data_IF_029121021353
#
_entry.id   IF_029121021353
#
_cell.length_a   1.000
_cell.length_b   1.000
_cell.length_c   1.000
_cell.angle_alpha   90.00
_cell.angle_beta   90.00
_cell.angle_gamma   90.00
#
_symmetry.space_group_name_H-M   'P 1'
#
loop_
_entity.id
_entity.type
_entity.pdbx_description
1 polymer ?
#
# COMPACT_ATOMS: atom_id res chain seq x y z
N UNK A 1 -5.71 -2.83 -26.59
CA UNK A 1 -6.75 -2.49 -25.84
C UNK A 1 -7.18 -4.02 -25.24
N UNK A 2 -7.45 -3.98 -24.05
CA UNK A 2 -7.50 -4.78 -23.12
C UNK A 2 -8.82 -5.90 -23.46
N UNK A 3 -8.49 -7.11 -23.92
CA UNK A 3 -9.46 -7.91 -24.75
C UNK A 3 -10.80 -8.45 -22.65
N UNK A 4 -11.83 -8.71 -23.69
CA UNK A 4 -12.55 -9.59 -22.47
C UNK A 4 -11.87 -10.99 -22.26
N UNK A 5 -11.20 -11.53 -22.55
CA UNK A 5 -10.18 -12.79 -21.96
C UNK A 5 -9.35 -12.41 -20.96
N UNK A 6 -8.52 -11.42 -21.52
CA UNK A 6 -7.41 -10.73 -20.75
C UNK A 6 -8.43 -10.15 -19.58
N UNK A 7 -9.24 -9.24 -19.35
CA UNK A 7 -9.89 -8.89 -18.46
C UNK A 7 -10.40 -9.92 -17.20
N UNK A 8 -10.91 -11.15 -17.73
CA UNK A 8 -11.25 -12.21 -17.21
C UNK A 8 -10.05 -12.97 -16.13
N UNK A 9 -9.07 -12.95 -16.78
CA UNK A 9 -8.03 -13.69 -16.80
C UNK A 9 -7.24 -12.51 -15.40
N UNK A 10 -7.08 -11.53 -15.64
CA UNK A 10 -6.90 -10.40 -14.43
C UNK A 10 -7.60 -10.60 -13.02
N UNK A 11 -8.77 -10.72 -13.35
CA UNK A 11 -9.92 -10.78 -12.60
C UNK A 11 -9.65 -12.39 -11.72
N UNK A 12 -9.27 -13.34 -12.13
CA UNK A 12 -9.15 -14.12 -11.66
C UNK A 12 -8.00 -14.71 -10.95
N UNK A 13 -6.93 -14.22 -11.96
CA UNK A 13 -5.64 -14.68 -11.22
C UNK A 13 -5.24 -14.27 -9.77
N UNK A 14 -4.38 -15.25 -9.11
CA UNK A 14 -4.06 -14.86 -7.82
C UNK A 14 -3.31 -14.06 -7.58
N UNK A 15 -3.18 -13.14 -6.79
CA UNK A 15 -2.24 -12.01 -6.63
C UNK A 15 -1.71 -11.73 -5.08
N UNK A 16 -0.93 -11.16 -4.79
CA UNK A 16 -1.01 -10.47 -3.51
C UNK A 16 -0.77 -8.71 -3.66
N UNK A 17 -1.25 -8.38 -2.10
CA UNK A 17 -1.40 -6.91 -2.17
C UNK A 17 -0.51 -6.11 -1.43
N UNK A 18 0.58 -5.70 -1.68
CA UNK A 18 1.86 -5.07 -0.66
C UNK A 18 1.69 -3.82 -0.63
N UNK A 19 0.89 -3.18 -0.68
CA UNK A 19 0.43 -1.69 -0.67
C UNK A 19 -0.79 -1.41 -0.47
N UNK A 20 -1.51 -1.42 0.83
CA UNK A 20 -2.47 -0.57 1.36
C UNK A 20 -2.92 0.05 2.50
N UNK A 21 -3.17 1.28 2.66
CA UNK A 21 -3.07 1.87 3.86
C UNK A 21 -4.67 1.61 4.52
N UNK A 22 -4.77 0.83 5.75
CA UNK A 22 -6.26 -0.03 5.83
C UNK A 22 -7.55 1.76 6.31
N UNK A 23 -6.46 2.53 6.63
CA UNK A 23 -7.38 4.06 6.95
C UNK A 23 -8.06 4.49 5.60
N UNK A 24 -7.32 3.96 4.48
CA UNK A 24 -7.55 4.29 3.04
C UNK A 24 -8.57 3.51 2.00
N UNK A 25 -8.76 2.54 2.55
CA UNK A 25 -9.96 1.35 2.63
C UNK A 25 -11.76 2.11 3.33
N UNK A 26 -11.41 3.13 4.29
CA UNK A 26 -12.60 3.62 4.81
C UNK A 26 -13.54 4.47 3.82
N UNK A 27 -14.29 3.53 2.88
CA UNK A 27 -15.77 3.69 2.49
C UNK A 27 -16.34 5.24 2.84
N UNK A 28 -16.87 5.82 2.06
CA UNK A 28 -17.51 6.97 2.69
C UNK A 28 -18.89 6.21 2.86
N UNK A 29 -19.58 5.36 2.89
CA UNK A 29 -21.00 4.79 3.72
C UNK A 29 -20.36 4.07 5.27
N UNK A 30 -19.63 3.63 4.85
CA UNK A 30 -18.66 2.86 6.14
C UNK A 30 -18.10 4.64 7.54
N UNK A 31 -17.87 5.70 6.41
CA UNK A 31 -17.61 6.37 7.44
C UNK A 31 -18.69 7.02 8.26
N UNK A 32 -19.71 7.07 7.18
CA UNK A 32 -21.08 7.77 7.60
C UNK A 32 -21.76 6.75 9.05
N UNK A 33 -21.82 5.33 8.56
CA UNK A 33 -22.29 4.48 9.74
C UNK A 33 -21.48 4.68 10.99
N UNK A 34 -20.08 4.65 10.82
CA UNK A 34 -19.29 4.94 12.29
C UNK A 34 -19.37 6.03 13.01
N UNK A 35 -19.55 7.23 12.50
CA UNK A 35 -19.75 8.24 12.74
C UNK A 35 -21.30 8.09 13.26
N UNK A 36 -22.30 7.58 12.73
CA UNK A 36 -23.41 7.61 13.68
C UNK A 36 -23.35 7.11 14.96
N UNK A 37 -22.90 5.83 14.76
CA UNK A 37 -22.22 4.90 15.96
C UNK A 37 -21.59 5.63 17.12
N UNK A 38 -20.49 6.59 17.08
CA UNK A 38 -19.87 7.22 17.63
C UNK A 38 -20.58 8.61 18.12
N UNK A 39 -21.21 9.12 17.16
CA UNK A 39 -21.71 10.45 17.74
C UNK A 39 -20.55 11.32 16.97
N UNK A 40 -20.28 11.22 16.27
CA UNK A 40 -19.25 12.28 15.15
C UNK A 40 -19.36 12.79 14.80
N UNK A 41 -19.79 14.44 14.18
CA UNK A 41 -20.34 14.82 13.30
C UNK A 41 -19.40 15.17 12.24
N UNK A 42 -19.66 14.68 11.11
CA UNK A 42 -19.37 15.02 9.91
C UNK A 42 -19.37 16.41 9.25
N UNK A 43 -18.08 17.03 8.39
CA UNK A 43 -18.49 17.91 7.65
C UNK A 43 -18.79 18.11 6.09
N UNK A 44 -19.04 16.55 5.89
CA UNK A 44 -19.90 16.51 4.62
C UNK A 44 -21.70 16.19 5.05
N UNK A 45 -22.78 16.37 4.15
CA UNK A 45 -24.33 16.29 4.87
C UNK A 45 -24.56 14.96 4.13
N UNK A 46 -23.97 14.16 3.26
CA UNK A 46 -24.44 12.93 2.57
C UNK A 46 -23.03 12.35 1.72
N UNK A 47 -23.35 10.87 2.09
CA UNK A 47 -22.35 9.80 0.86
C UNK A 47 -21.72 10.61 -0.08
N UNK A 48 -23.00 10.52 -0.97
CA UNK A 48 -22.66 11.41 -2.44
C UNK A 48 -22.02 13.00 -1.94
N UNK A 49 -22.38 13.64 -0.79
CA UNK A 49 -20.69 14.76 -1.10
C UNK A 49 -20.06 14.87 -0.56
N UNK A 50 -19.39 13.61 0.19
CA UNK A 50 -18.34 13.26 0.61
C UNK A 50 -17.52 13.09 -0.31
N UNK A 51 -18.40 11.87 -1.64
CA UNK A 51 -17.53 10.92 -2.88
C UNK A 51 -17.22 12.34 -3.61
N UNK A 52 -18.55 13.57 -4.02
CA UNK A 52 -17.65 14.33 -4.66
C UNK A 52 -16.50 15.29 -4.28
N UNK A 53 -16.30 15.22 -2.53
CA UNK A 53 -14.77 16.20 -2.55
C UNK A 53 -13.62 15.23 -2.69
N UNK A 54 -13.91 14.18 -3.21
CA UNK A 54 -12.73 13.34 -3.98
C UNK A 54 -11.76 13.78 -4.80
N UNK A 55 -11.56 15.01 -5.18
CA UNK A 55 -11.25 15.59 -6.67
C UNK A 55 -10.12 16.45 -6.11
N UNK A 56 -9.04 15.41 -5.77
CA UNK A 56 -7.40 15.72 -5.38
C UNK A 56 -6.97 16.52 -6.35
N UNK A 57 -6.10 17.40 -5.85
CA UNK A 57 -5.13 18.22 -7.24
C UNK A 57 -3.63 17.85 -6.62
N UNK A 58 -3.05 17.20 -5.28
CA UNK A 58 -2.03 16.59 -4.78
C UNK A 58 -2.14 16.20 -3.90
N UNK A 59 -1.35 15.50 -2.81
CA UNK A 59 -0.84 14.45 -2.08
C UNK A 59 -1.58 15.45 -0.54
N UNK A 60 -1.28 17.00 -0.53
CA UNK A 60 -1.75 17.59 0.65
C UNK A 60 -3.35 17.50 0.88
N UNK A 61 -3.84 17.67 -0.46
CA UNK A 61 -5.39 17.65 -0.75
C UNK A 61 -6.08 16.55 -0.45
N UNK A 62 -5.88 15.61 0.13
CA UNK A 62 -6.33 14.14 -0.31
C UNK A 62 -5.85 13.79 1.35
N UNK A 63 -4.53 14.02 1.26
CA UNK A 63 -4.39 13.82 3.11
C UNK A 63 -5.16 14.49 3.82
N UNK A 64 -5.94 15.76 3.89
CA UNK A 64 -6.84 16.85 4.57
C UNK A 64 -7.93 15.93 4.51
N UNK A 65 -8.64 15.28 3.41
CA UNK A 65 -9.88 14.74 3.93
C UNK A 65 -9.47 13.02 4.17
N UNK A 66 -8.66 12.63 4.32
CA UNK A 66 -8.41 11.58 4.59
C UNK A 66 -8.25 11.60 6.05
N UNK A 67 -7.61 12.25 6.67
CA UNK A 67 -7.46 12.59 8.69
C UNK A 67 -8.86 12.64 8.98
N UNK A 68 -9.70 13.51 7.99
CA UNK A 68 -11.03 14.19 8.41
C UNK A 68 -11.67 12.27 8.57
N UNK A 69 -11.35 11.83 7.63
CA UNK A 69 -12.47 10.70 7.39
C UNK A 69 -11.82 9.92 8.09
N UNK A 70 -10.66 9.16 8.95
CA UNK A 70 -10.23 8.63 9.63
C UNK A 70 -10.62 8.62 10.93
N UNK A 71 -11.31 10.00 11.60
CA UNK A 71 -11.93 10.44 12.97
C UNK A 71 -12.86 9.60 13.24
N UNK A 72 -13.71 9.37 12.30
CA UNK A 72 -14.95 8.41 13.01
C UNK A 72 -14.36 6.91 13.46
N UNK A 73 -13.59 6.39 13.76
CA UNK A 73 -12.50 5.35 14.17
C UNK A 73 -12.16 5.63 15.50
N UNK A 74 -13.04 5.52 16.89
CA UNK A 74 -12.52 5.39 17.95
C UNK A 74 -12.53 3.93 19.12
N UNK A 75 -13.33 2.88 18.67
CA UNK A 75 -13.15 1.87 19.19
C UNK A 75 -12.53 0.09 18.70
N UNK A 76 -12.43 -0.33 19.22
CA UNK A 76 -11.58 -1.76 18.77
C UNK A 76 -12.45 -2.13 17.95
N UNK A 77 -13.75 -1.94 18.13
CA UNK A 77 -14.77 -2.57 16.87
C UNK A 77 -14.76 -1.75 15.37
N UNK A 78 -14.49 -0.53 15.27
CA UNK A 78 -14.58 0.57 14.44
C UNK A 78 -13.25 0.18 13.51
N UNK A 79 -12.01 -0.36 13.93
CA UNK A 79 -10.91 -0.83 13.19
C UNK A 79 -11.03 -2.27 12.67
N UNK A 80 -11.27 -2.95 13.65
CA UNK A 80 -11.60 -4.47 12.87
C UNK A 80 -12.94 -4.57 11.91
N UNK A 81 -13.85 -3.57 12.26
CA UNK A 81 -14.91 -3.61 10.66
C UNK A 81 -14.64 -3.18 9.44
N UNK A 82 -13.38 -2.02 9.76
CA UNK A 82 -12.97 -1.12 8.33
C UNK A 82 -12.00 -2.51 7.70
N UNK A 83 -11.07 -3.10 8.63
CA UNK A 83 -10.15 -3.95 7.99
C UNK A 83 -10.97 -5.37 7.58
N UNK A 84 -12.15 -5.81 8.10
CA UNK A 84 -12.73 -6.81 7.79
C UNK A 84 -13.91 -6.25 6.54
N UNK A 85 -14.12 -5.05 5.82
CA UNK A 85 -15.03 -4.74 5.02
C UNK A 85 -13.90 -4.44 3.67
N UNK A 86 -12.65 -4.40 4.17
CA UNK A 86 -11.60 -4.11 3.08
C UNK A 86 -10.76 -6.00 2.60
N UNK A 87 -11.25 -7.03 3.41
CA UNK A 87 -10.54 -8.17 3.82
C UNK A 87 -11.66 -8.81 2.51
N UNK A 88 -12.55 -8.98 2.71
CA UNK A 88 -13.62 -9.26 1.81
C UNK A 88 -13.79 -8.58 0.22
N UNK A 89 -13.26 -7.51 -0.11
CA UNK A 89 -13.41 -6.85 -1.31
C UNK A 89 -11.78 -7.41 -2.09
N UNK A 90 -10.38 -7.49 -1.26
CA UNK A 90 -9.51 -8.29 -1.46
C UNK A 90 -9.44 -9.85 -2.13
N UNK A 91 -10.56 -10.85 -0.91
CA UNK A 91 -10.93 -11.63 -1.51
C UNK A 91 -11.64 -11.80 -2.63
N UNK A 92 -12.83 -10.77 -2.72
CA UNK A 92 -13.51 -10.99 -4.52
C UNK A 92 -12.16 -10.62 -5.31
N UNK A 93 -11.61 -9.95 -5.25
CA UNK A 93 -10.33 -9.70 -5.98
C UNK A 93 -9.55 -10.39 -6.71
N UNK A 94 -9.48 -11.71 -5.46
CA UNK A 94 -8.51 -12.54 -5.94
C UNK A 94 -7.05 -12.75 -5.26
N UNK A 95 -7.12 -11.47 -4.64
CA UNK A 95 -5.87 -11.20 -3.63
C UNK A 95 -5.87 -12.64 -2.67
N UNK A 96 -4.73 -13.04 -2.94
CA UNK A 96 -4.63 -14.37 -1.27
C UNK A 96 -3.57 -13.77 -0.48
N UNK A 97 -2.94 -12.89 -0.28
CA UNK A 97 -1.90 -11.97 0.69
C UNK A 97 -2.09 -10.39 0.47
N UNK A 98 -2.33 -9.70 1.95
CA UNK A 98 -2.17 -8.52 1.93
C UNK A 98 -1.27 -8.43 3.10
N UNK A 99 -0.28 -7.11 2.31
CA UNK A 99 0.64 -6.43 3.45
C UNK A 99 0.10 -5.12 3.92
N UNK A 100 -0.39 -4.69 4.74
CA UNK A 100 -1.18 -3.67 5.01
C UNK A 100 -0.65 -2.56 6.17
N UNK A 101 -1.16 -1.31 5.36
CA UNK A 101 0.22 -0.27 6.33
C UNK A 101 -1.11 0.09 7.28
N UNK A 102 -0.80 0.69 8.42
CA UNK A 102 -1.64 1.10 9.50
C UNK A 102 -0.86 2.35 10.04
N UNK A 103 -1.44 3.25 10.26
CA UNK A 103 -1.10 4.84 10.99
C UNK A 103 -1.37 5.19 12.03
N UNK A 104 -0.74 4.50 12.96
CA UNK A 104 -1.15 4.67 14.57
C UNK A 104 -0.78 6.44 15.17
N UNK A 105 0.07 6.59 14.58
CA UNK A 105 0.18 8.45 15.06
C UNK A 105 -1.32 9.26 14.87
N UNK A 106 -2.00 8.71 13.72
CA UNK A 106 -3.25 9.58 12.92
C UNK A 106 -4.10 9.14 14.11
N UNK A 107 -4.05 8.20 14.96
CA UNK A 107 -5.01 7.59 16.25
C UNK A 107 -4.81 8.56 17.74
N UNK A 108 -3.40 8.10 17.65
CA UNK A 108 -2.75 8.29 18.92
C UNK A 108 -3.15 9.55 19.22
N UNK A 109 -2.96 10.83 18.38
CA UNK A 109 -2.63 12.05 18.69
C UNK A 109 -4.01 12.30 18.59
N UNK A 110 -5.25 12.34 18.66
CA UNK A 110 -6.53 12.30 18.93
C UNK A 110 -6.94 11.37 20.19
N UNK A 111 -6.23 10.66 20.58
CA UNK A 111 -6.36 10.14 22.62
C UNK A 111 -6.67 8.65 21.97
N UNK A 112 -7.10 7.77 20.54
CA UNK A 112 -6.67 6.44 20.64
C UNK A 112 -6.06 5.61 20.77
N UNK A 113 -6.21 4.63 22.19
CA UNK A 113 -4.68 4.34 22.58
C UNK A 113 -4.72 3.24 21.02
N UNK A 114 -2.78 3.16 21.16
CA UNK A 114 -2.13 2.35 20.15
C UNK A 114 -2.91 0.60 20.37
N UNK A 115 -3.11 0.51 21.54
CA UNK A 115 -3.68 -0.94 21.72
C UNK A 115 -5.12 -1.07 21.07
N UNK A 116 -5.94 -0.22 21.30
CA UNK A 116 -7.37 0.00 19.88
C UNK A 116 -6.73 -0.33 19.17
N UNK A 117 -6.07 0.51 18.30
CA UNK A 117 -5.81 0.39 16.44
C UNK A 117 -5.46 -0.56 16.44
N UNK A 118 -4.03 -1.62 16.60
CA UNK A 118 -3.67 -2.79 16.38
C UNK A 118 -3.95 -3.79 16.81
N UNK A 119 -5.37 -3.94 17.97
CA UNK A 119 -6.24 -5.05 18.14
C UNK A 119 -7.29 -5.15 17.44
N UNK A 120 -7.92 -4.27 17.11
CA UNK A 120 -8.47 -4.07 15.73
C UNK A 120 -8.17 -4.43 14.58
N UNK A 121 -7.68 -4.17 14.13
CA UNK A 121 -6.96 -4.44 12.85
C UNK A 121 -6.26 -6.02 12.13
N UNK A 122 -4.98 -6.51 13.96
CA UNK A 122 -4.99 -7.00 13.77
C UNK A 122 -6.21 -8.61 13.84
N UNK A 123 -6.91 -8.06 14.84
CA UNK A 123 -8.29 -9.41 15.03
C UNK A 123 -8.80 -9.65 13.69
N UNK A 124 -9.55 -8.71 13.34
CA UNK A 124 -10.26 -8.75 11.55
C UNK A 124 -8.98 -9.49 10.57
N UNK A 125 -7.52 -9.30 10.78
CA UNK A 125 -6.61 -10.42 10.31
C UNK A 125 -6.87 -11.69 10.46
N UNK A 126 -6.90 -12.05 11.45
CA UNK A 126 -6.96 -13.63 11.76
C UNK A 126 -8.42 -14.07 11.55
N UNK A 127 -9.36 -13.20 11.64
CA UNK A 127 -10.74 -13.50 11.34
C UNK A 127 -11.03 -13.49 9.81
N UNK A 128 -9.97 -13.13 8.71
CA UNK A 128 -10.37 -12.09 7.58
C UNK A 128 -9.97 -13.72 6.48
N UNK A 129 -10.66 -14.05 5.64
CA UNK A 129 -10.98 -15.00 4.28
C UNK A 129 -9.45 -15.15 3.97
N UNK A 130 -8.84 -13.98 3.82
CA UNK A 130 -7.25 -14.00 3.63
C UNK A 130 -6.27 -13.94 4.07
N UNK A 131 -4.76 -14.38 3.77
CA UNK A 131 -3.89 -14.18 4.41
C UNK A 131 -3.06 -12.90 4.42
N UNK A 132 -2.94 -12.15 4.92
CA UNK A 132 -2.75 -10.60 5.72
C UNK A 132 -1.26 -10.63 7.17
N UNK A 133 -0.87 -9.25 6.95
CA UNK A 133 0.51 -9.08 7.73
C UNK A 133 -0.11 -7.56 7.79
N UNK A 134 0.81 -7.03 9.36
CA UNK A 134 0.46 -5.47 9.16
C UNK A 134 2.13 -5.31 8.99
N UNK A 135 1.82 -3.47 8.95
CA UNK A 135 3.26 -2.96 8.60
C UNK A 135 2.72 -1.60 9.23
N UNK A 136 3.86 -1.60 10.34
CA UNK A 136 3.60 -0.16 11.15
C UNK A 136 3.99 1.08 10.32
N UNK A 137 3.02 2.02 10.14
CA UNK A 137 3.78 3.20 9.24
C UNK A 137 3.77 4.56 10.26
N UNK A 138 5.25 5.12 9.97
CA UNK A 138 5.68 6.45 10.73
C UNK A 138 5.01 7.65 9.67
N UNK A 139 4.22 8.67 9.87
CA UNK A 139 3.92 9.92 9.27
C UNK A 139 5.32 10.59 9.38
N UNK A 140 6.08 10.87 7.82
CA UNK A 140 7.49 11.36 8.09
C UNK A 140 7.11 13.22 7.75
N UNK A 141 5.93 13.76 7.74
CA UNK A 141 5.62 14.95 8.14
C UNK A 141 5.93 15.19 10.00
N UNK A 142 5.80 14.23 11.14
CA UNK A 142 6.47 14.77 12.35
C UNK A 142 7.42 14.24 12.67
N UNK A 143 8.53 14.57 13.92
CA UNK A 143 9.48 14.55 14.10
C UNK A 143 9.95 12.88 14.31
N UNK A 144 11.11 12.53 14.13
CA UNK A 144 12.37 11.38 14.39
C UNK A 144 11.44 11.07 15.93
N UNK A 145 11.72 11.82 16.91
CA UNK A 145 11.95 11.95 18.07
C UNK A 145 9.86 10.86 18.51
N UNK A 146 8.71 11.49 17.59
CA UNK A 146 7.43 11.20 18.05
C UNK A 146 7.74 9.55 17.07
N UNK A 147 8.06 9.27 15.94
CA UNK A 147 8.49 8.15 15.09
C UNK A 147 8.67 7.20 16.32
N UNK A 148 10.02 7.13 17.30
CA UNK A 148 10.86 6.81 18.43
C UNK A 148 9.80 6.62 19.17
N UNK A 149 9.09 7.41 19.87
CA UNK A 149 8.19 7.18 20.66
C UNK A 149 7.09 5.86 20.45
N UNK A 150 6.45 6.18 19.20
CA UNK A 150 5.69 5.48 18.71
C UNK A 150 5.71 3.83 18.27
N UNK A 151 7.35 4.08 18.10
CA UNK A 151 8.14 2.42 18.26
C UNK A 151 8.07 2.13 19.43
N UNK A 152 8.36 2.60 20.31
CA UNK A 152 8.95 2.32 21.92
C UNK A 152 6.92 1.80 22.52
N UNK A 153 5.93 2.38 21.89
CA UNK A 153 5.15 2.51 22.51
C UNK A 153 4.22 0.89 22.00
N UNK A 154 4.41 0.80 20.70
CA UNK A 154 4.49 -0.30 20.01
C UNK A 154 4.86 -2.17 20.07
N UNK A 155 6.05 -1.76 21.20
CA UNK A 155 7.16 -2.77 21.62
C UNK A 155 5.70 -4.67 22.36
N UNK A 156 4.85 -4.06 23.00
CA UNK A 156 3.98 -4.62 23.64
C UNK A 156 3.07 -5.90 22.60
N UNK A 157 2.95 -5.38 21.68
CA UNK A 157 2.53 -5.63 20.45
C UNK A 157 3.01 -5.83 19.22
N UNK A 158 4.08 -6.29 19.86
CA UNK A 158 5.67 -6.52 18.62
C UNK A 158 4.89 -7.77 17.70
N UNK A 159 4.10 -9.11 17.89
CA UNK A 159 4.04 -9.91 17.64
C UNK A 159 2.41 -9.70 16.56
N UNK A 160 2.00 -8.51 16.34
CA UNK A 160 0.64 -8.36 15.66
C UNK A 160 1.20 -7.47 14.22
N UNK A 161 2.59 -7.12 14.12
CA UNK A 161 2.82 -6.57 13.15
C UNK A 161 4.59 -7.06 12.32
N UNK A 162 4.38 -7.08 11.24
CA UNK A 162 5.88 -7.83 10.45
C UNK A 162 6.86 -6.67 10.76
N UNK A 163 6.42 -5.36 10.09
CA UNK A 163 7.66 -4.52 9.41
C UNK A 163 7.01 -2.95 9.56
N UNK A 164 8.00 -2.10 9.83
CA UNK A 164 7.27 -0.80 9.94
C UNK A 164 8.21 0.04 8.63
N UNK A 165 7.37 1.20 8.07
CA UNK A 165 7.40 2.13 6.84
C UNK A 165 7.34 3.50 7.76
N UNK A 166 7.37 3.83 6.39
CA UNK A 166 7.48 5.81 6.23
C UNK A 166 6.33 5.74 5.22
N UNK A 167 5.18 6.97 5.34
CA UNK A 167 4.23 7.19 4.72
C UNK A 167 4.28 8.98 4.67
N UNK A 168 3.08 9.19 4.35
CA UNK A 168 2.36 10.38 4.30
C UNK A 168 3.37 11.73 3.47
N UNK A 169 2.98 12.92 3.50
CA UNK A 169 3.41 13.78 2.57
C UNK A 169 5.12 13.89 2.44
N UNK A 170 5.31 13.05 1.11
CA UNK A 170 6.65 12.89 0.90
C UNK A 170 8.30 14.43 0.74
N UNK A 171 7.48 15.25 0.28
CA UNK A 171 7.94 16.74 -0.29
C UNK A 171 8.53 17.08 1.14
N UNK A 172 9.79 17.57 1.37
CA UNK A 172 10.40 18.19 2.44
C UNK A 172 10.57 17.70 3.41
N UNK A 173 10.61 15.97 3.34
CA UNK A 173 10.32 14.70 4.81
C UNK A 173 11.63 13.69 3.76
N UNK A 174 12.40 14.32 3.51
CA UNK A 174 13.65 12.88 3.06
C UNK A 174 13.75 11.66 3.86
N UNK A 175 13.98 10.68 3.52
CA UNK A 175 13.88 9.41 4.45
C UNK A 175 15.32 9.35 5.63
N UNK A 176 15.99 10.07 5.70
CA UNK A 176 17.34 10.39 6.53
C UNK A 176 16.90 10.91 7.38
N UNK A 177 16.02 12.02 7.50
CA UNK A 177 14.99 12.34 8.91
C UNK A 177 14.91 10.95 9.71
N UNK A 178 14.61 9.14 9.63
CA UNK A 178 14.33 8.71 10.41
C UNK A 178 15.26 7.40 10.47
N UNK A 179 16.44 7.74 10.67
CA UNK A 179 17.28 7.06 10.40
C UNK A 179 18.08 6.25 11.80
N UNK A 180 17.63 6.62 12.77
CA UNK A 180 17.19 6.19 14.24
C UNK A 180 16.19 5.45 14.17
N UNK A 181 15.37 5.60 14.47
CA UNK A 181 14.18 4.68 14.59
C UNK A 181 14.16 3.79 13.53
N UNK A 182 14.57 3.19 12.17
CA UNK A 182 14.22 1.93 10.86
C UNK A 182 15.63 1.88 11.68
N UNK A 183 16.79 2.19 12.21
CA UNK A 183 17.99 1.22 12.85
C UNK A 183 17.53 0.61 13.64
N UNK A 184 16.71 1.24 14.75
CA UNK A 184 16.31 0.32 15.82
C UNK A 184 15.14 -0.37 15.54
N UNK A 185 14.45 -0.37 14.55
CA UNK A 185 13.04 -1.37 13.95
C UNK A 185 14.02 -2.76 13.30
N UNK A 186 15.08 -2.31 12.59
CA UNK A 186 16.07 -3.34 12.03
C UNK A 186 16.60 -3.80 13.28
N UNK A 187 17.24 -3.55 14.72
CA UNK A 187 17.91 -4.29 15.26
C UNK A 187 16.55 -5.37 16.00
N UNK A 188 15.30 -4.57 16.21
CA UNK A 188 14.19 -5.90 16.22
C UNK A 188 13.61 -6.80 15.62
N UNK A 189 14.61 -6.46 14.21
CA UNK A 189 14.13 -7.69 13.38
C UNK A 189 12.58 -7.74 12.43
N UNK A 190 12.49 -6.32 12.48
CA UNK A 190 11.50 -5.46 11.84
C UNK A 190 11.48 -5.42 10.46
N UNK A 191 10.98 -5.85 9.54
CA UNK A 191 10.65 -5.75 7.77
C UNK A 191 10.65 -4.03 7.55
N UNK A 192 12.17 -3.46 6.90
CA UNK A 192 11.68 -2.05 6.63
C UNK A 192 11.04 -1.66 5.38
N UNK A 193 10.40 -0.63 4.97
CA UNK A 193 9.98 -0.55 3.73
C UNK A 193 9.42 1.58 3.73
N UNK A 194 9.29 2.05 2.78
CA UNK A 194 9.17 3.31 2.76
C UNK A 194 8.67 3.90 1.00
N UNK A 195 8.22 4.49 1.64
CA UNK A 195 7.44 5.54 0.46
C UNK A 195 8.83 6.36 0.09
N UNK A 196 9.16 5.93 -1.08
CA UNK A 196 10.30 6.99 -1.91
C UNK A 196 10.12 7.25 -3.35
N UNK A 197 10.25 8.34 -3.94
CA UNK A 197 10.23 8.79 -5.46
C UNK A 197 8.44 8.20 -5.51
N UNK A 198 7.54 8.80 -5.27
CA UNK A 198 6.21 8.92 -5.75
C UNK A 198 6.50 10.68 -6.35
N UNK A 199 6.65 11.57 -5.31
CA UNK A 199 7.07 12.64 -5.33
C UNK A 199 8.47 13.01 -5.19
N UNK A 200 8.49 13.11 -4.39
CA UNK A 200 10.03 13.34 -3.57
C UNK A 200 11.06 12.36 -5.39
N UNK A 201 12.42 12.96 -5.19
CA UNK A 201 13.18 13.00 -6.13
C UNK A 201 13.81 11.65 -5.90
N UNK A 202 14.80 11.30 -7.02
CA UNK A 202 15.23 9.70 -7.11
C UNK A 202 16.18 9.86 -5.90
N UNK A 203 16.72 11.17 -5.71
CA UNK A 203 17.90 11.15 -4.10
C UNK A 203 16.84 10.33 -2.95
N UNK A 204 15.74 10.53 -2.99
CA UNK A 204 14.78 10.04 -1.57
C UNK A 204 14.90 8.53 -2.21
N UNK A 205 14.55 8.04 -3.04
CA UNK A 205 14.99 6.28 -3.18
C UNK A 205 16.47 6.04 -2.50
N UNK A 206 17.28 6.55 -3.21
CA UNK A 206 18.65 6.24 -2.78
C UNK A 206 18.78 6.45 -1.14
N UNK A 207 18.26 7.45 -0.80
CA UNK A 207 18.17 7.50 0.97
C UNK A 207 17.66 6.44 2.01
N UNK A 208 16.65 6.26 1.26
CA UNK A 208 16.02 4.83 1.63
C UNK A 208 16.20 3.45 1.36
N UNK A 209 17.09 3.46 0.48
CA UNK A 209 18.22 2.28 0.60
C UNK A 209 19.33 2.09 1.07
N UNK A 210 20.12 3.33 1.39
CA UNK A 210 21.12 3.22 2.01
C UNK A 210 21.43 3.71 3.32
N UNK A 211 20.35 4.23 4.22
CA UNK A 211 20.29 5.10 4.96
C UNK A 211 19.18 4.24 6.63
N UNK A 212 17.95 3.63 5.42
CA UNK A 212 17.15 3.35 6.17
C UNK A 212 17.66 2.12 5.67
N UNK A 213 17.86 1.35 4.76
CA UNK A 213 18.11 0.18 4.59
C UNK A 213 16.63 -0.70 4.51
N UNK A 214 15.86 -0.15 3.68
CA UNK A 214 14.92 -0.72 3.16
C UNK A 214 14.62 -2.04 2.23
N UNK A 215 13.81 -3.30 2.85
CA UNK A 215 13.74 -4.24 1.87
C UNK A 215 13.12 -4.32 0.44
N UNK A 216 11.97 -3.26 0.66
CA UNK A 216 11.04 -2.61 -0.36
C UNK A 216 11.05 -1.23 -0.61
N UNK A 217 10.95 -0.63 -1.62
CA UNK A 217 10.73 0.87 -2.28
C UNK A 217 8.77 0.88 -2.38
N UNK A 218 8.30 1.50 -1.82
CA UNK A 218 6.69 1.74 -1.91
C UNK A 218 6.40 3.17 -2.80
N UNK A 219 5.52 2.47 -4.20
CA UNK A 219 5.86 3.66 -5.54
C UNK A 219 7.14 3.45 -6.20
N UNK A 220 8.42 4.37 -6.10
CA UNK A 220 9.85 4.30 -6.77
C UNK A 220 9.59 4.70 -8.16
N UNK A 221 7.95 5.04 -8.73
CA UNK A 221 7.81 5.70 -10.25
C UNK A 221 8.86 6.44 -10.82
N UNK A 222 9.27 7.55 -9.42
CA UNK A 222 10.79 8.63 -10.70
C UNK A 222 11.70 8.02 -10.22
N UNK A 223 12.27 6.31 -10.19
CA UNK A 223 13.59 5.66 -10.60
C UNK A 223 13.93 5.96 -11.89
N UNK A 224 12.91 6.20 -12.84
CA UNK A 224 13.37 6.15 -14.08
C UNK A 224 14.14 7.76 -14.48
N UNK A 225 14.31 8.69 -13.70
CA UNK A 225 14.64 9.71 -13.84
C UNK A 225 16.25 9.62 -13.51
N UNK A 226 16.37 8.63 -13.11
CA UNK A 226 17.66 8.33 -12.84
C UNK A 226 18.70 7.17 -12.98
N UNK A 227 19.35 6.75 -15.01
CA UNK A 227 19.76 5.60 -15.03
C UNK A 227 20.28 4.47 -13.75
N UNK A 228 21.62 5.19 -13.24
CA UNK A 228 22.54 4.60 -12.53
C UNK A 228 21.55 3.62 -11.13
N UNK A 229 20.38 4.83 -10.81
CA UNK A 229 19.41 4.20 -9.96
C UNK A 229 18.72 2.92 -10.12
N UNK A 230 18.39 2.89 -11.71
CA UNK A 230 17.72 1.51 -12.36
C UNK A 230 18.58 1.04 -12.43
N UNK A 231 19.27 0.70 -12.87
CA UNK A 231 20.71 -0.05 -12.88
C UNK A 231 20.87 -0.90 -11.32
N UNK A 232 21.06 0.02 -10.48
CA UNK A 232 20.86 -0.71 -9.25
C UNK A 232 19.74 -1.38 -8.43
N UNK A 233 18.44 -0.49 -8.50
CA UNK A 233 17.03 -1.65 -8.29
C UNK A 233 17.08 -2.92 -8.91
N UNK A 234 17.80 -3.29 -10.66
CA UNK A 234 17.51 -4.03 -11.40
C UNK A 234 18.24 -5.07 -10.26
N UNK A 235 19.72 -4.67 -10.58
CA UNK A 235 20.91 -5.62 -10.09
C UNK A 235 20.35 -6.12 -8.57
N UNK A 236 19.69 -5.10 -7.81
CA UNK A 236 19.68 -5.83 -6.39
C UNK A 236 18.07 -6.55 -6.16
N UNK A 237 17.28 -6.34 -7.23
CA UNK A 237 16.12 -7.16 -7.51
C UNK A 237 15.01 -6.28 -6.85
N UNK A 238 15.48 -5.38 -6.11
CA UNK A 238 14.60 -4.04 -5.70
C UNK A 238 12.87 -3.70 -5.67
N UNK A 239 12.23 -5.02 -5.17
CA UNK A 239 10.05 -4.56 -5.44
C UNK A 239 9.87 -2.57 -5.17
N UNK A 240 8.93 -2.71 -6.09
CA UNK A 240 8.82 -1.40 -6.26
C UNK A 240 6.95 -1.53 -6.25
N UNK A 241 6.23 -0.77 -5.26
CA UNK A 241 5.14 -0.91 -5.08
C UNK A 241 4.38 -0.22 -5.82
N UNK A 242 4.09 -0.65 -7.27
CA UNK A 242 3.45 0.82 -7.81
C UNK A 242 1.90 0.45 -7.68
N UNK A 243 0.93 2.02 -7.44
CA UNK A 243 -0.18 2.44 -7.45
C UNK A 243 -0.86 3.14 -8.20
N UNK A 244 -1.32 3.05 -9.56
CA UNK A 244 -1.53 3.45 -10.58
C UNK A 244 -2.79 4.41 -10.39
N UNK A 245 -3.87 3.75 -10.30
CA UNK A 245 -4.82 4.59 -9.99
C UNK A 245 -4.36 5.77 -8.79
N UNK A 246 -4.01 5.59 -7.30
CA UNK A 246 -3.15 7.11 -6.79
C UNK A 246 -2.16 7.63 -7.05
N UNK A 247 -1.21 6.95 -8.73
CA UNK A 247 -0.63 8.15 -9.15
C UNK A 247 -1.07 9.06 -10.43
N UNK A 248 -2.45 8.52 -10.57
CA UNK A 248 -3.21 9.70 -11.88
C UNK A 248 -3.73 10.07 -10.69
N UNK A 249 -4.49 10.04 -9.55
CA UNK A 249 -5.20 10.91 -8.47
C UNK A 249 -4.48 12.00 -7.91
N UNK A 250 -3.43 11.69 -7.40
CA UNK A 250 -2.53 12.21 -6.98
C UNK A 250 -1.53 13.21 -7.89
N UNK A 251 -1.55 12.88 -9.39
CA UNK A 251 -1.07 13.71 -10.32
C UNK A 251 0.38 13.65 -10.53
N UNK A 252 1.21 12.82 -10.03
CA UNK A 252 2.47 11.98 -10.39
C UNK A 252 2.31 11.85 -11.91
N UNK A 253 1.04 11.00 -12.53
CA UNK A 253 0.95 11.19 -14.04
C UNK A 253 -0.14 11.57 -14.41
N UNK A 254 -0.50 12.87 -15.49
CA UNK A 254 -1.57 13.30 -16.05
C UNK A 254 -2.89 12.33 -16.61
N UNK A 255 -2.31 11.33 -17.16
CA UNK A 255 -3.35 10.59 -17.42
C UNK A 255 -2.49 9.04 -17.15
N UNK A 256 -3.81 7.68 -17.28
CA UNK A 256 -3.47 6.32 -17.26
C UNK A 256 -2.43 6.27 -18.71
N UNK A 257 -2.47 6.75 -19.48
CA UNK A 257 -1.59 6.23 -20.91
C UNK A 257 -0.06 6.83 -21.02
N UNK A 258 0.16 7.63 -20.34
CA UNK A 258 1.09 8.25 -19.80
C UNK A 258 2.25 7.68 -18.19
N UNK A 259 1.35 6.98 -17.75
CA UNK A 259 2.01 5.89 -16.46
C UNK A 259 3.11 5.36 -17.07
N UNK A 260 3.97 4.92 -16.24
CA UNK A 260 5.68 4.07 -16.50
C UNK A 260 5.42 3.24 -16.24
N UNK A 261 4.61 2.02 -16.01
CA UNK A 261 3.94 0.97 -15.83
C UNK A 261 4.81 -0.22 -16.55
N UNK A 262 4.54 0.10 -17.61
CA UNK A 262 5.25 -0.91 -18.42
C UNK A 262 6.82 -0.61 -19.07
N UNK A 263 7.62 0.84 -18.54
CA UNK A 263 8.65 0.63 -19.02
C UNK A 263 9.55 0.39 -17.76
N UNK A 264 8.97 0.31 -16.87
CA UNK A 264 9.66 -0.89 -15.63
C UNK A 264 9.65 -1.70 -16.01
N UNK A 265 8.68 -2.33 -16.17
CA UNK A 265 8.80 -3.94 -16.62
C UNK A 265 9.57 -4.14 -17.56
N UNK A 266 9.89 -4.00 -18.67
CA UNK A 266 10.59 -3.54 -19.72
C UNK A 266 12.00 -3.46 -19.25
N UNK A 267 12.53 -2.75 -18.39
CA UNK A 267 13.60 -2.64 -18.08
C UNK A 267 14.12 -3.68 -16.49
N UNK A 268 13.47 -4.73 -16.42
CA UNK A 268 13.42 -5.58 -15.50
C UNK A 268 13.79 -5.18 -14.07
N UNK A 269 13.13 -4.04 -14.21
CA UNK A 269 12.62 -3.86 -12.64
C UNK A 269 12.22 -4.73 -12.10
N UNK A 270 11.42 -5.15 -10.55
CA UNK A 270 10.62 -5.95 -10.08
C UNK A 270 9.23 -4.87 -9.31
N UNK A 271 8.31 -4.43 -10.50
CA UNK A 271 7.26 -3.75 -10.00
C UNK A 271 6.26 -4.44 -9.78
N UNK A 272 5.22 -4.47 -8.59
CA UNK A 272 3.64 -5.12 -8.65
C UNK A 272 2.82 -3.96 -8.86
N UNK A 273 1.09 -4.32 -8.75
CA UNK A 273 0.63 -3.25 -8.81
C UNK A 273 -0.43 -3.16 -7.10
N UNK A 274 -0.94 -2.42 -6.97
CA UNK A 274 -1.24 -1.98 -5.94
C UNK A 274 -2.39 -1.23 -5.88
N UNK A 275 -3.04 -0.97 -4.76
CA UNK A 275 -4.66 -0.14 -4.25
C UNK A 275 -4.46 1.44 -3.90
N UNK A 276 -3.40 1.47 -2.98
CA UNK A 276 -2.91 2.42 -2.28
C UNK A 276 -4.24 2.82 -1.06
N UNK A 277 -4.98 4.06 -1.58
CA UNK A 277 -6.27 4.29 -0.87
C UNK A 277 -7.40 4.09 -1.39
N UNK A 278 -7.74 2.53 -1.61
CA UNK A 278 -8.51 1.96 -2.87
C UNK A 278 -9.92 2.93 -2.75
N UNK A 279 -10.27 3.34 -1.43
CA UNK A 279 -11.76 4.07 -1.29
C UNK A 279 -11.92 5.56 -2.02
N UNK A 280 -10.41 6.52 -1.76
CA UNK A 280 -10.44 7.50 -2.10
C UNK A 280 -9.66 7.46 -4.00
N UNK A 281 -9.24 6.67 -4.41
CA UNK A 281 -8.49 6.64 -5.66
C UNK A 281 -9.45 5.51 -6.60
N UNK A 282 -10.34 5.80 -6.06
CA UNK A 282 -11.72 5.02 -7.42
C UNK A 282 -11.13 3.37 -7.40
N UNK A 283 -10.61 2.54 -6.76
CA UNK A 283 -10.68 1.16 -7.34
C UNK A 283 -9.56 0.24 -6.25
N UNK A 284 -10.06 -1.22 -5.93
CA UNK A 284 -9.33 -2.12 -5.44
C UNK A 284 -8.22 -2.41 -6.48
N UNK A 285 -7.81 -3.77 -6.20
CA UNK A 285 -6.80 -4.39 -6.86
C UNK A 285 -6.98 -4.68 -8.45
N UNK A 286 -8.30 -5.35 -8.34
CA UNK A 286 -9.09 -5.31 -10.05
C UNK A 286 -9.22 -4.23 -11.07
N UNK A 287 -9.11 -3.12 -10.30
CA UNK A 287 -9.16 -1.88 -10.82
C UNK A 287 -8.05 -1.51 -11.26
N UNK A 288 -6.93 -1.31 -10.49
CA UNK A 288 -5.91 -0.61 -10.81
C UNK A 288 -5.44 -1.24 -11.82
N UNK A 289 -5.81 -2.93 -11.72
CA UNK A 289 -4.93 -3.48 -13.04
C UNK A 289 -5.67 -3.30 -14.16
N UNK A 290 -7.52 -3.32 -14.34
CA UNK A 290 -7.81 -2.93 -15.57
C UNK A 290 -7.52 -1.82 -15.84
N UNK A 291 -7.84 -0.55 -14.91
CA UNK A 291 -7.30 0.64 -15.32
C UNK A 291 -5.95 1.11 -16.26
N UNK A 292 -4.93 0.09 -15.86
CA UNK A 292 -3.33 -0.16 -16.58
C UNK A 292 -3.51 -0.87 -17.67
N UNK A 293 -3.81 -1.68 -17.60
CA UNK A 293 -3.86 -2.61 -18.92
C UNK A 293 -5.16 -2.45 -19.79
N UNK A 294 -6.20 -1.33 -20.16
CA UNK A 294 -6.93 -0.29 -20.89
C UNK A 294 -5.95 0.57 -21.56
N UNK A 295 -4.97 1.24 -21.21
CA UNK A 295 -4.63 2.81 -21.03
C UNK A 295 -3.27 2.08 -21.41
N UNK A 296 -2.07 1.42 -21.23
CA UNK A 296 -1.26 0.86 -21.25
C UNK A 296 -1.03 -0.47 -22.38
N UNK A 297 0.13 -0.83 -22.90
CA UNK A 297 0.29 -1.79 -24.22
C UNK A 297 0.87 -2.77 -23.31
N UNK A 298 0.24 -3.31 -22.09
CA UNK A 298 0.66 -4.36 -21.77
C UNK A 298 -0.29 -6.20 -21.89
N UNK A 299 -0.13 -6.68 -21.86
CA UNK A 299 -0.23 -8.18 -22.41
C UNK A 299 -0.87 -9.03 -21.16
N UNK A 300 -1.20 -10.62 -21.52
CA UNK A 300 -1.37 -11.29 -20.50
C UNK A 300 0.00 -12.18 -19.70
N UNK A 301 1.55 -11.98 -21.01
CA UNK A 301 2.88 -12.11 -20.16
C UNK A 301 3.10 -11.10 -19.02
N UNK A 302 2.84 -9.36 -18.99
CA UNK A 302 2.87 -8.70 -18.13
C UNK A 302 2.16 -8.69 -17.36
N UNK A 303 0.75 -9.33 -17.21
CA UNK A 303 -0.14 -9.68 -16.21
C UNK A 303 0.27 -10.87 -15.36
N UNK A 304 0.59 -11.64 -15.56
CA UNK A 304 1.49 -13.27 -14.84
C UNK A 304 2.89 -12.28 -14.45
N UNK A 305 3.42 -11.46 -14.88
CA UNK A 305 4.92 -11.22 -14.34
C UNK A 305 4.50 -10.20 -12.83
N UNK A 306 3.47 -9.45 -12.95
CA UNK A 306 3.28 -8.96 -12.22
C UNK A 306 2.39 -9.45 -11.07
N UNK A 307 1.93 -10.58 -11.29
CA UNK A 307 1.19 -11.40 -9.86
C UNK A 307 2.50 -11.82 -9.12
N UNK A 308 2.92 -12.71 -10.26
CA UNK A 308 4.58 -13.66 -9.75
C UNK A 308 5.18 -12.39 -9.16
N UNK A 309 5.52 -11.37 -9.55
CA UNK A 309 6.09 -10.23 -8.66
C UNK A 309 5.76 -9.92 -7.08
N UNK A 310 4.11 -9.66 -7.15
CA UNK A 310 3.65 -9.22 -5.92
C UNK A 310 4.03 -10.70 -4.78
N UNK A 311 4.33 -11.92 -5.12
CA UNK A 311 4.37 -13.31 -4.38
C UNK A 311 5.64 -13.30 -3.78
N UNK A 312 6.36 -12.92 -5.22
CA UNK A 312 7.74 -12.65 -4.91
C UNK A 312 8.69 -11.61 -3.94
N UNK A 313 8.09 -10.77 -4.08
CA UNK A 313 8.09 -9.33 -2.89
C UNK A 313 7.39 -9.11 -2.09
N UNK A 314 6.36 -10.39 -1.57
CA UNK A 314 5.88 -10.44 0.03
C UNK A 314 6.78 -10.88 0.77
N UNK A 315 6.76 -10.30 2.13
CA UNK A 315 7.44 -10.91 3.51
C UNK A 315 6.84 -11.81 3.97
N UNK A 316 6.62 -13.27 3.43
CA UNK A 316 5.87 -14.05 3.22
C UNK A 316 7.22 -15.07 3.93
N UNK A 317 6.79 -16.26 5.20
CA UNK A 317 7.38 -17.41 4.85
C UNK A 317 8.11 -18.41 3.85
N UNK A 318 8.97 -18.79 4.09
CA UNK A 318 9.58 -19.26 2.39
C UNK A 318 8.69 -20.71 2.12
N UNK A 319 7.62 -21.23 3.25
CA UNK A 319 7.06 -22.19 2.61
C UNK A 319 5.53 -21.89 2.42
N UNK A 320 4.87 -20.84 2.66
CA UNK A 320 3.93 -19.86 1.65
C UNK A 320 4.23 -19.35 0.72
N UNK A 321 5.15 -18.63 0.77
CA UNK A 321 5.76 -18.33 -1.21
C UNK A 321 5.78 -18.97 -1.63
N UNK A 322 6.73 -20.66 -1.63
CA UNK A 322 6.03 -21.65 -2.84
C UNK A 322 4.84 -21.85 -3.17
N UNK A 323 4.06 -22.05 -1.96
CA UNK A 323 2.52 -22.25 -1.98
C UNK A 323 1.83 -21.26 -3.18
N UNK A 324 1.72 -20.33 -2.59
CA UNK A 324 1.26 -18.89 -3.87
C UNK A 324 2.09 -19.01 -5.30
N UNK A 325 3.66 -18.98 -5.52
CA UNK A 325 4.51 -19.25 -6.81
C UNK A 325 3.26 -20.51 -7.31
N UNK A 326 3.45 -21.74 -6.33
CA UNK A 326 2.95 -22.62 -7.77
C UNK A 326 1.26 -22.70 -7.47
N UNK A 327 0.75 -22.09 -6.79
CA UNK A 327 -0.72 -21.40 -7.32
C UNK A 327 -0.75 -20.64 -9.03
N UNK A 328 0.01 -20.00 -8.77
CA UNK A 328 0.31 -18.44 -9.81
C UNK A 328 1.19 -19.29 -10.89
N UNK A 329 1.80 -20.36 -10.85
CA UNK A 329 2.39 -21.53 -12.28
C UNK A 329 1.11 -22.64 -12.67
N UNK A 330 0.19 -22.93 -11.46
CA UNK A 330 -1.01 -23.53 -12.04
C UNK A 330 -1.66 -22.79 -12.88
N UNK A 331 -1.85 -22.02 -12.43
CA UNK A 331 -3.18 -20.38 -13.27
C UNK A 331 -2.70 -20.49 -14.44
N UNK A 332 -1.36 -19.76 -14.89
CA UNK A 332 -0.85 -19.73 -16.20
C UNK A 332 -0.08 -20.67 -16.41
N UNK A 333 -0.08 -21.81 -17.14
CA UNK A 333 0.23 -23.16 -17.54
C UNK A 333 0.75 -22.97 -18.63
N UNK A 334 2.09 -23.44 -18.99
CA UNK A 334 3.40 -23.37 -20.43
C UNK A 334 4.11 -22.26 -20.26
N UNK A 335 4.30 -21.44 -19.16
CA UNK A 335 4.87 -20.12 -19.60
C UNK A 335 6.47 -20.57 -18.99
N UNK A 336 6.99 -21.54 -18.36
CA UNK A 336 8.70 -22.12 -18.22
C UNK A 336 9.40 -22.62 -19.41
N UNK A 337 8.98 -22.18 -20.62
CA UNK A 337 9.33 -22.56 -22.04
C UNK A 337 10.15 -21.53 -22.74
N UNK A 338 10.78 -19.93 -22.19
CA UNK A 338 11.52 -19.11 -22.96
C UNK A 338 13.11 -19.06 -22.47
#
# INVERSE_FOLDING_TARGET
MLTEQLRHTIQQMPKAELHIHIEGSLEPELIFALAQRNGVALAYPSVEALRQAYAFTDLQSFLDIYYAGASVLLTEQDFYDMTAAYLEKAAADNVRHAEIFFDPQTHTARGVPFETVVNGIWRACQDGPISASLIMCFLRHLSEEEAIATLEESLPYRDKFIGVGLDSSELGHPPEKFARVFERARQLGLHLVAHAGEEGPPAYIDSALDILNVERIDHGVRCLESPELVERLVREQMALTVCPLSNIKLRVFDVMGSHNLRTLLDKGLVATVNSDDPAYFGGYMNDNFVAAFESLPLDESHARQLARNSFAAAFLEPEQKRAFLAEDDRFFPGAHAA
#
